data_IF_956286112795
#
_entry.id   IF_956286112795
#
_cell.length_a   1.000
_cell.length_b   1.000
_cell.length_c   1.000
_cell.angle_alpha   90.00
_cell.angle_beta   90.00
_cell.angle_gamma   90.00
#
_symmetry.space_group_name_H-M   'P 1'
#
loop_
_entity.id
_entity.type
_entity.pdbx_description
1 polymer ?
#
# COMPACT_ATOMS: atom_id res chain seq x y z
N UNK A 1 -16.67 6.56 -10.23
CA UNK A 1 -17.05 6.52 -9.15
C UNK A 1 -18.06 5.24 -9.05
N UNK A 2 -18.34 4.08 -8.98
CA UNK A 2 -19.51 3.94 -8.98
C UNK A 2 -20.07 2.72 -7.79
N UNK A 3 -20.36 4.54 -6.75
CA UNK A 3 -21.17 4.47 -5.70
C UNK A 3 -22.70 4.34 -6.27
N UNK A 4 -23.89 3.67 -5.54
CA UNK A 4 -25.03 3.56 -5.33
C UNK A 4 -25.46 4.56 -4.47
N UNK A 5 -25.87 5.61 -5.52
CA UNK A 5 -26.39 6.64 -4.70
C UNK A 5 -26.15 7.36 -3.08
N UNK A 6 -26.68 6.88 -1.86
CA UNK A 6 -26.67 7.19 -0.47
C UNK A 6 -25.73 6.42 0.67
N UNK A 7 -25.21 5.85 -0.17
CA UNK A 7 -23.92 5.04 0.60
C UNK A 7 -22.76 5.01 0.39
N UNK A 8 -21.54 5.93 1.18
CA UNK A 8 -19.91 6.15 0.95
C UNK A 8 -19.92 3.96 1.06
N UNK A 9 -19.61 3.97 -0.30
CA UNK A 9 -19.21 2.62 -0.82
C UNK A 9 -17.79 1.94 0.23
N UNK A 10 -18.31 1.11 0.49
CA UNK A 10 -16.58 0.53 1.03
C UNK A 10 -15.63 0.49 0.35
N UNK A 11 -15.00 1.60 0.33
CA UNK A 11 -14.00 1.30 -0.88
C UNK A 11 -12.49 0.69 -0.10
N UNK A 12 -12.64 -0.26 0.30
CA UNK A 12 -11.61 -1.35 0.78
C UNK A 12 -10.85 -1.57 -0.14
N UNK A 13 -11.49 -1.24 -1.91
CA UNK A 13 -10.37 -1.40 -2.98
C UNK A 13 -9.02 -0.20 -3.22
N UNK A 14 -8.18 -0.29 -2.22
CA UNK A 14 -7.18 0.54 -2.10
C UNK A 14 -6.85 0.54 -3.58
N UNK A 15 -5.77 2.17 -3.49
CA UNK A 15 -5.61 2.52 -4.87
C UNK A 15 -4.85 1.73 -5.45
N UNK A 16 -4.22 1.59 -6.68
CA UNK A 16 -3.58 1.12 -7.90
C UNK A 16 -2.24 0.92 -7.25
N UNK A 17 -1.89 2.28 -7.07
CA UNK A 17 -0.56 2.34 -6.38
C UNK A 17 -0.66 1.00 -5.49
N UNK A 18 -1.13 1.49 -4.34
CA UNK A 18 -0.99 0.95 -2.78
C UNK A 18 -1.37 -0.86 -3.10
N UNK A 19 -2.26 -1.29 -3.66
CA UNK A 19 -2.24 -2.38 -4.22
C UNK A 19 -1.07 -3.03 -4.77
N UNK A 20 -0.62 -2.45 -6.07
CA UNK A 20 1.06 -2.56 -6.29
C UNK A 20 2.24 -2.70 -5.56
N UNK A 21 2.43 -1.63 -4.19
CA UNK A 21 2.94 -2.03 -3.74
C UNK A 21 2.66 -3.16 -2.70
N UNK A 22 1.24 -3.19 -1.93
CA UNK A 22 0.97 -4.90 -1.55
C UNK A 22 2.02 -6.01 -1.84
N UNK A 23 1.44 -6.72 -3.63
CA UNK A 23 1.74 -7.52 -4.24
C UNK A 23 3.46 -7.06 -4.55
N UNK A 24 4.14 -6.32 -4.75
CA UNK A 24 5.83 -6.30 -4.47
C UNK A 24 6.29 -6.63 -3.37
N UNK A 25 5.05 -6.27 -1.86
CA UNK A 25 5.79 -6.81 -0.75
C UNK A 25 5.63 -8.07 -0.64
N UNK A 26 4.52 -8.81 -1.09
CA UNK A 26 3.83 -10.56 -1.16
C UNK A 26 5.40 -11.27 -1.77
N UNK A 27 6.02 -10.44 -2.71
CA UNK A 27 6.86 -10.70 -3.72
C UNK A 27 8.49 -11.31 -2.59
N UNK A 28 8.90 -9.88 -2.44
CA UNK A 28 10.19 -9.69 -1.65
C UNK A 28 9.86 -10.38 -0.70
N UNK A 29 8.65 -11.18 0.20
CA UNK A 29 8.56 -12.04 1.27
C UNK A 29 8.36 -13.58 1.22
N UNK A 30 8.46 -13.46 -0.49
CA UNK A 30 8.81 -14.99 -1.08
C UNK A 30 7.36 -15.89 -0.94
N UNK A 31 6.27 -15.50 -1.16
CA UNK A 31 4.81 -15.52 -1.20
C UNK A 31 4.94 -15.83 -2.86
N UNK A 32 4.18 -16.57 -3.50
CA UNK A 32 3.50 -17.37 -4.64
C UNK A 32 2.72 -17.81 -5.24
N UNK A 33 2.57 -17.84 -6.18
CA UNK A 33 0.79 -17.96 -6.74
C UNK A 33 0.65 -17.07 -7.95
N UNK A 34 -0.81 -17.56 -8.37
CA UNK A 34 -0.96 -17.43 -10.47
C UNK A 34 -0.58 -15.91 -10.48
N UNK A 35 -1.58 -15.12 -9.26
CA UNK A 35 -1.61 -13.55 -9.21
C UNK A 35 -0.91 -12.78 -8.79
N UNK A 36 0.81 -13.74 -8.21
CA UNK A 36 1.91 -12.84 -7.93
C UNK A 36 2.44 -12.99 -9.58
N UNK A 37 2.61 -13.99 -10.29
CA UNK A 37 2.98 -14.36 -11.25
C UNK A 37 2.93 -13.63 -12.45
N UNK A 38 1.19 -13.04 -12.53
CA UNK A 38 0.97 -12.36 -13.70
C UNK A 38 1.25 -10.68 -13.05
N UNK A 39 1.61 -10.79 -11.79
CA UNK A 39 2.11 -9.31 -11.31
C UNK A 39 3.21 -9.24 -11.70
N UNK A 40 4.33 -10.14 -11.48
CA UNK A 40 5.92 -10.04 -11.74
C UNK A 40 5.89 -10.21 -12.99
N UNK A 41 5.25 -10.66 -13.99
CA UNK A 41 5.37 -10.53 -15.48
C UNK A 41 4.78 -9.46 -15.96
N UNK A 42 4.22 -8.41 -15.54
CA UNK A 42 3.31 -7.61 -16.47
C UNK A 42 3.40 -6.36 -15.91
N UNK A 43 3.74 -6.64 -14.61
CA UNK A 43 3.94 -4.87 -13.21
C UNK A 43 5.21 -4.49 -13.16
N UNK A 44 5.57 -5.71 -12.01
CA UNK A 44 7.19 -5.71 -11.98
C UNK A 44 8.00 -5.54 -12.20
N UNK A 45 8.12 -6.18 -13.46
CA UNK A 45 8.91 -6.15 -15.38
C UNK A 45 9.25 -4.25 -15.69
N UNK A 46 7.73 -3.88 -15.52
CA UNK A 46 7.40 -2.54 -15.78
C UNK A 46 8.27 -1.47 -15.19
N UNK A 47 9.61 -1.18 -16.41
CA UNK A 47 10.33 -0.32 -16.02
C UNK A 47 9.84 1.44 -15.45
N UNK A 48 8.73 1.44 -16.39
CA UNK A 48 7.94 3.52 -15.94
C UNK A 48 7.16 3.40 -14.93
N UNK A 49 7.34 2.17 -13.74
CA UNK A 49 6.95 3.05 -12.50
C UNK A 49 8.06 2.89 -11.45
N UNK A 50 7.44 4.53 -10.85
CA UNK A 50 8.31 4.77 -9.77
C UNK A 50 8.27 4.30 -8.32
N UNK A 51 9.20 2.98 -8.44
CA UNK A 51 8.59 2.10 -7.45
C UNK A 51 8.79 3.24 -6.05
N UNK A 52 9.91 3.81 -6.00
CA UNK A 52 10.42 4.68 -4.62
C UNK A 52 9.74 5.72 -4.14
N UNK A 53 8.54 6.53 -4.83
CA UNK A 53 7.70 7.49 -5.08
C UNK A 53 6.02 6.92 -4.07
N UNK A 54 5.74 5.62 -4.97
CA UNK A 54 4.80 5.07 -3.92
C UNK A 54 5.52 4.21 -2.48
N UNK A 55 6.55 4.29 -2.95
CA UNK A 55 7.08 3.79 -1.46
C UNK A 55 6.78 4.79 -0.52
N UNK A 56 7.47 6.16 -0.82
CA UNK A 56 7.45 7.09 0.25
C UNK A 56 6.27 7.79 0.34
N UNK A 57 5.24 7.43 -0.63
CA UNK A 57 3.68 7.71 -0.13
C UNK A 57 2.96 6.93 0.46
N UNK A 58 2.84 5.41 0.45
CA UNK A 58 2.43 4.37 1.68
C UNK A 58 3.16 3.89 2.40
N UNK A 59 4.52 3.79 2.60
CA UNK A 59 5.19 3.79 3.31
C UNK A 59 6.13 4.61 4.74
N UNK A 60 4.94 5.29 5.44
CA UNK A 60 5.04 6.33 6.72
C UNK A 60 3.90 6.35 7.22
N UNK A 61 3.57 6.61 8.45
CA UNK A 61 2.75 6.98 9.36
C UNK A 61 2.67 8.12 9.16
N UNK A 62 1.40 9.00 9.26
CA UNK A 62 1.52 10.69 9.44
C UNK A 62 1.64 10.52 11.02
N UNK A 63 2.02 12.20 10.86
CA UNK A 63 2.51 12.63 12.70
C UNK A 63 1.42 13.25 13.31
N UNK A 64 0.41 13.76 12.35
CA UNK A 64 -1.14 14.01 13.20
C UNK A 64 -2.15 13.11 13.39
N UNK A 65 -2.28 12.47 12.15
CA UNK A 65 -3.62 11.95 11.49
C UNK A 65 -3.41 10.16 12.08
N UNK A 66 -3.37 10.24 12.87
CA UNK A 66 -3.00 8.57 13.00
C UNK A 66 -4.12 8.08 14.67
N UNK A 67 -4.31 7.02 14.39
CA UNK A 67 -4.57 6.41 15.66
C UNK A 67 -4.02 5.41 16.45
N UNK A 68 -2.77 5.89 16.35
CA UNK A 68 -2.15 5.25 17.77
C UNK A 68 -1.85 5.81 18.93
N UNK A 69 -2.32 5.44 19.82
CA UNK A 69 -2.00 6.37 21.29
C UNK A 69 -0.47 6.81 21.59
N UNK A 70 -0.93 7.91 22.04
CA UNK A 70 0.36 8.98 22.08
C UNK A 70 1.27 8.38 22.62
N UNK A 71 1.26 7.48 23.89
CA UNK A 71 1.80 7.09 24.84
C UNK A 71 2.62 5.83 24.10
N UNK A 72 2.50 5.47 23.23
CA UNK A 72 3.20 4.33 22.37
C UNK A 72 3.81 5.25 20.67
N UNK A 73 3.11 6.20 20.51
CA UNK A 73 3.52 6.89 18.81
C UNK A 73 4.97 7.89 19.79
N UNK A 74 4.97 8.33 21.22
CA UNK A 74 6.06 8.75 21.44
C UNK A 74 7.41 8.09 21.40
N UNK A 75 7.40 6.86 22.06
CA UNK A 75 8.02 5.81 21.66
C UNK A 75 8.92 4.89 20.60
N UNK A 76 8.09 5.55 19.69
CA UNK A 76 8.42 4.45 18.08
C UNK A 76 8.48 5.39 17.06
N UNK A 77 8.09 7.07 17.50
CA UNK A 77 8.24 7.91 16.09
C UNK A 77 9.42 8.08 15.17
N UNK A 78 10.45 7.94 16.47
CA UNK A 78 12.01 8.31 15.45
C UNK A 78 12.16 6.79 14.30
N UNK A 79 11.34 6.12 14.55
CA UNK A 79 11.64 4.71 14.33
C UNK A 79 10.36 4.21 12.53
N UNK A 80 9.44 5.44 12.87
CA UNK A 80 8.43 5.11 11.71
C UNK A 80 8.89 5.99 10.55
#
# INVERSE_FOLDING_TARGET
MVGLGEHTPFECIGEIEESRLYMKRCVERGLTGKALDMFTEEILSNSGINWQEIEQKYNSVYSTEHAIPDWIFEKIKEQL
#
